data_IF_763461615286
#
_entry.id   IF_763461615286
#
_cell.length_a   1.000
_cell.length_b   1.000
_cell.length_c   1.000
_cell.angle_alpha   90.00
_cell.angle_beta   90.00
_cell.angle_gamma   90.00
#
_symmetry.space_group_name_H-M   'P 1'
#
loop_
_entity.id
_entity.type
_entity.pdbx_description
1 polymer ?
#
# COMPACT_ATOMS: atom_id res chain seq x y z
N UNK A 1 -20.51 -17.72 -29.86
CA UNK A 1 -20.73 -16.29 -30.19
C UNK A 1 -19.11 -15.53 -29.36
N UNK A 2 -18.38 -15.14 -30.32
CA UNK A 2 -16.98 -14.63 -29.72
C UNK A 2 -17.27 -13.13 -29.82
N UNK A 3 -17.39 -12.55 -28.62
CA UNK A 3 -17.43 -10.93 -28.66
C UNK A 3 -16.55 -9.93 -29.95
N UNK A 4 -17.12 -8.98 -30.07
CA UNK A 4 -16.51 -8.12 -31.09
C UNK A 4 -15.30 -7.28 -30.45
N UNK A 5 -14.30 -7.14 -31.12
CA UNK A 5 -12.98 -6.73 -30.90
C UNK A 5 -13.28 -5.44 -30.04
N UNK A 6 -14.52 -4.84 -30.90
CA UNK A 6 -14.82 -3.48 -30.09
C UNK A 6 -15.53 -3.16 -28.79
N UNK A 7 -16.11 -4.44 -28.84
CA UNK A 7 -16.72 -4.39 -26.84
C UNK A 7 -15.67 -4.45 -25.91
N UNK A 8 -14.54 -5.19 -26.35
CA UNK A 8 -13.39 -5.52 -25.96
C UNK A 8 -12.45 -4.26 -25.42
N UNK A 9 -12.65 -3.39 -26.83
CA UNK A 9 -11.50 -2.00 -26.61
C UNK A 9 -12.88 -0.64 -25.63
N UNK A 10 -14.10 -1.20 -25.79
CA UNK A 10 -14.99 0.13 -24.79
C UNK A 10 -14.60 -0.49 -23.25
N UNK A 11 -14.53 -1.72 -22.98
CA UNK A 11 -14.16 -1.92 -21.62
C UNK A 11 -13.09 -2.00 -21.16
N UNK A 12 -11.94 -2.08 -22.09
CA UNK A 12 -10.39 -1.94 -22.33
C UNK A 12 -10.19 -0.38 -21.81
N UNK A 13 -11.07 0.80 -22.34
CA UNK A 13 -11.23 2.26 -22.10
C UNK A 13 -11.33 2.60 -20.51
N UNK A 14 -12.41 1.30 -19.65
CA UNK A 14 -13.02 2.29 -18.51
C UNK A 14 -12.10 1.78 -17.41
N UNK A 15 -10.94 1.44 -17.71
CA UNK A 15 -10.00 0.80 -16.63
C UNK A 15 -9.09 1.09 -17.15
N UNK A 16 -8.07 1.67 -17.84
CA UNK A 16 -6.78 2.37 -18.09
C UNK A 16 -6.92 3.29 -19.26
N UNK A 17 -5.99 4.55 -18.57
CA UNK A 17 -6.19 5.39 -19.42
C UNK A 17 -4.31 5.35 -20.32
N UNK A 18 -3.92 6.01 -21.83
CA UNK A 18 -2.50 6.21 -22.00
C UNK A 18 -1.89 7.41 -22.24
N UNK A 19 -1.09 7.79 -22.02
CA UNK A 19 -0.73 8.72 -21.85
C UNK A 19 0.53 8.94 -23.01
N UNK A 20 1.07 9.73 -23.53
CA UNK A 20 2.23 10.09 -24.36
C UNK A 20 2.14 9.02 -25.10
N UNK A 21 0.71 8.34 -25.95
CA UNK A 21 0.66 7.43 -26.83
C UNK A 21 1.57 7.01 -28.13
N UNK A 22 2.40 8.24 -28.15
CA UNK A 22 3.01 8.11 -29.83
C UNK A 22 4.41 7.25 -29.37
N UNK A 23 5.03 7.52 -27.42
CA UNK A 23 6.01 6.73 -27.10
C UNK A 23 5.39 5.62 -26.59
N UNK A 24 4.70 5.08 -27.14
CA UNK A 24 3.99 3.57 -26.23
C UNK A 24 4.51 2.54 -27.25
N UNK A 25 4.19 3.21 -28.50
CA UNK A 25 5.12 2.07 -29.09
C UNK A 25 6.76 2.07 -29.73
N UNK A 26 7.12 3.02 -28.07
CA UNK A 26 8.66 2.60 -28.32
C UNK A 26 9.50 1.62 -27.69
N UNK A 27 10.76 1.36 -27.60
CA UNK A 27 11.43 0.31 -26.80
C UNK A 27 11.31 1.03 -25.20
N UNK A 28 11.17 2.22 -25.49
CA UNK A 28 11.12 3.24 -24.33
C UNK A 28 10.52 2.41 -22.91
N UNK A 29 11.13 2.50 -21.65
CA UNK A 29 10.30 1.90 -20.65
C UNK A 29 9.32 2.73 -20.77
N UNK A 30 8.04 1.87 -19.97
CA UNK A 30 6.72 2.16 -19.76
C UNK A 30 6.17 2.29 -18.08
N UNK A 31 5.79 4.03 -17.80
CA UNK A 31 5.18 3.95 -17.18
C UNK A 31 3.73 3.40 -16.40
N UNK A 32 3.73 2.98 -15.09
CA UNK A 32 2.62 2.55 -14.72
C UNK A 32 1.99 3.58 -13.50
N UNK A 33 0.85 3.98 -13.35
CA UNK A 33 0.49 5.07 -12.46
C UNK A 33 -0.82 4.38 -11.73
N UNK A 34 -0.70 4.34 -10.77
CA UNK A 34 -1.68 4.39 -9.65
C UNK A 34 -1.80 5.14 -9.04
N UNK A 35 -3.23 5.97 -8.95
CA UNK A 35 -4.13 7.04 -8.32
C UNK A 35 -3.67 7.04 -6.97
N UNK A 36 -4.37 8.02 -6.44
CA UNK A 36 -4.40 7.94 -4.35
C UNK A 36 -5.48 7.26 -4.13
N UNK A 37 -6.82 7.83 -5.22
CA UNK A 37 -7.53 7.19 -4.68
C UNK A 37 -8.24 6.46 -5.46
N UNK A 38 -9.74 5.75 -5.64
CA UNK A 38 -10.44 5.36 -7.08
C UNK A 38 -10.97 5.97 -7.80
N UNK A 39 -10.31 6.27 -9.14
CA UNK A 39 -10.92 7.31 -10.14
C UNK A 39 -11.91 6.49 -11.26
N UNK A 40 -12.12 5.32 -10.74
CA UNK A 40 -13.30 4.84 -12.05
C UNK A 40 -14.35 5.25 -12.19
N UNK A 41 -15.23 5.81 -11.20
CA UNK A 41 -15.65 6.74 -10.75
C UNK A 41 -16.15 7.94 -10.97
N UNK A 42 -14.89 8.47 -11.48
CA UNK A 42 -14.81 10.16 -11.38
C UNK A 42 -14.92 10.70 -12.94
N UNK A 43 -15.93 12.19 -12.98
CA UNK A 43 -16.17 12.33 -13.97
C UNK A 43 -15.05 13.33 -14.13
N UNK A 44 -14.19 12.90 -13.80
CA UNK A 44 -12.81 13.70 -14.47
C UNK A 44 -11.87 12.31 -14.43
N UNK A 45 -10.60 12.70 -15.38
CA UNK A 45 -9.40 11.32 -15.28
C UNK A 45 -8.28 11.93 -14.69
N UNK A 46 -7.86 10.86 -14.17
CA UNK A 46 -6.65 10.93 -13.17
C UNK A 46 -5.56 12.02 -13.32
N UNK A 47 -5.44 13.19 -12.61
CA UNK A 47 -4.53 14.14 -13.10
C UNK A 47 -3.24 13.34 -12.62
N UNK A 48 -1.96 13.32 -13.79
CA UNK A 48 -0.78 12.78 -13.93
C UNK A 48 -0.09 13.90 -13.43
N UNK A 49 1.10 13.52 -12.12
CA UNK A 49 2.24 13.98 -11.94
C UNK A 49 3.11 14.67 -12.87
N UNK A 50 3.61 15.42 -12.36
CA UNK A 50 4.24 16.82 -13.56
C UNK A 50 5.29 15.84 -14.18
N UNK A 51 6.22 15.00 -13.19
CA UNK A 51 7.21 14.24 -13.68
C UNK A 51 7.00 12.70 -14.57
N UNK A 52 5.64 12.45 -14.54
CA UNK A 52 4.69 11.62 -15.37
C UNK A 52 4.73 11.95 -17.09
N UNK A 53 4.35 13.46 -16.89
CA UNK A 53 3.69 13.59 -18.24
C UNK A 53 4.81 13.55 -19.40
N UNK A 54 5.69 13.70 -19.08
CA UNK A 54 6.72 13.38 -20.09
C UNK A 54 7.36 11.93 -20.87
N UNK A 55 6.53 11.15 -20.03
CA UNK A 55 6.96 9.77 -20.51
C UNK A 55 6.22 8.67 -20.67
N UNK A 56 5.94 7.83 -21.74
CA UNK A 56 4.47 6.90 -22.10
C UNK A 56 4.39 6.54 -20.42
N UNK A 57 2.95 6.18 -20.22
CA UNK A 57 2.45 6.57 -19.09
C UNK A 57 1.21 5.92 -19.35
N UNK A 58 0.43 4.47 -18.29
CA UNK A 58 -0.67 4.12 -18.32
C UNK A 58 -0.93 4.65 -17.20
N UNK A 59 -2.20 4.47 -16.57
CA UNK A 59 -3.14 5.20 -15.68
C UNK A 59 -4.14 3.39 -15.12
N UNK A 60 -3.62 3.37 -14.48
CA UNK A 60 -4.85 1.97 -14.30
C UNK A 60 -5.69 2.83 -13.28
N UNK A 61 -6.76 2.50 -13.09
CA UNK A 61 -8.07 3.41 -12.95
C UNK A 61 -8.85 1.89 -11.85
N UNK A 62 -8.25 1.77 -10.95
CA UNK A 62 -8.79 0.57 -10.05
C UNK A 62 -10.09 1.26 -9.47
N UNK A 63 -10.92 0.03 -8.88
CA UNK A 63 -12.25 0.61 -8.33
C UNK A 63 -11.80 -0.03 -7.12
N UNK A 64 -12.10 0.74 -5.86
CA UNK A 64 -12.02 1.10 -4.11
C UNK A 64 -13.08 1.80 -3.84
N UNK A 65 -14.70 1.11 -3.70
CA UNK A 65 -15.20 2.18 -2.46
C UNK A 65 -14.68 2.46 -1.10
N UNK A 66 -15.66 3.32 -0.61
CA UNK A 66 -14.99 3.60 0.69
C UNK A 66 -14.19 4.38 1.16
N UNK A 67 -13.49 5.48 0.20
CA UNK A 67 -12.60 6.63 0.08
C UNK A 67 -12.51 7.38 -1.06
N UNK A 68 -13.05 8.59 -0.83
CA UNK A 68 -13.04 9.45 -1.83
C UNK A 68 -12.74 11.31 -1.60
N UNK A 69 -11.39 11.80 -1.31
CA UNK A 69 -11.72 13.07 -0.67
C UNK A 69 -12.42 13.88 -1.19
N UNK A 70 -12.51 13.36 -2.71
CA UNK A 70 -12.94 14.77 -3.73
C UNK A 70 -14.54 14.36 -4.00
N UNK A 71 -15.00 13.66 -3.57
CA UNK A 71 -16.81 13.01 -3.78
C UNK A 71 -17.76 14.66 -3.13
N UNK A 72 -17.77 15.68 -3.93
CA UNK A 72 -18.74 16.44 -3.91
C UNK A 72 -20.44 15.86 -3.75
N UNK A 73 -21.31 15.88 -3.23
CA UNK A 73 -22.86 15.79 -2.71
C UNK A 73 -23.53 15.71 -3.77
N UNK A 74 -23.17 15.01 -4.72
CA UNK A 74 -24.12 14.82 -6.09
C UNK A 74 -25.04 14.06 -6.55
N UNK A 75 -25.17 12.96 -4.89
CA UNK A 75 -25.77 11.50 -4.81
C UNK A 75 -26.88 11.87 -3.93
N UNK A 76 -27.68 12.85 -4.55
CA UNK A 76 -29.21 12.68 -4.68
C UNK A 76 -30.27 12.78 -5.30
N UNK A 77 -29.86 11.58 -5.73
CA UNK A 77 -30.66 10.27 -6.43
C UNK A 77 -31.11 9.51 -5.25
N UNK A 78 -32.55 10.27 -5.03
CA UNK A 78 -33.36 9.52 -3.98
C UNK A 78 -34.42 8.69 -5.19
N UNK A 79 -33.92 7.20 -4.99
CA UNK A 79 -34.94 6.36 -4.87
C UNK A 79 -34.18 5.11 -5.91
N UNK A 80 -33.69 4.03 -5.24
CA UNK A 80 -33.75 2.73 -5.65
C UNK A 80 -33.36 1.61 -4.74
N UNK A 81 -33.91 1.13 -4.42
CA UNK A 81 -33.76 -0.48 -3.49
C UNK A 81 -32.53 -0.37 -2.54
N UNK A 82 -32.62 -0.76 -1.63
CA UNK A 82 -31.73 -0.69 -0.36
C UNK A 82 -30.26 -1.75 -0.45
N UNK A 83 -31.67 -2.71 -0.83
CA UNK A 83 -30.84 -4.45 -1.02
C UNK A 83 -29.82 -4.32 -2.19
N UNK A 84 -29.83 -3.64 -3.18
CA UNK A 84 -29.28 -3.40 -4.44
C UNK A 84 -27.57 -2.66 -4.36
N UNK A 85 -27.74 -1.28 -2.99
CA UNK A 85 -26.98 -0.65 -2.95
C UNK A 85 -25.68 -1.55 -2.30
N UNK A 86 -26.43 -2.24 -1.16
CA UNK A 86 -25.27 -3.26 -0.50
C UNK A 86 -24.68 -3.96 -1.30
N UNK A 87 -25.37 -4.50 -1.94
CA UNK A 87 -24.43 -5.80 -3.14
C UNK A 87 -23.30 -4.97 -4.01
N UNK A 88 -23.32 -3.81 -4.40
CA UNK A 88 -22.88 -3.07 -5.12
C UNK A 88 -21.66 -2.75 -4.56
N UNK A 89 -22.19 -1.72 -3.03
CA UNK A 89 -20.87 -1.55 -2.30
C UNK A 89 -20.29 -2.69 -1.95
N UNK A 90 -20.31 -3.88 -1.54
CA UNK A 90 -19.65 -4.97 -0.67
C UNK A 90 -18.68 -5.85 -2.00
N UNK A 91 -19.23 -5.38 -3.54
CA UNK A 91 -18.36 -5.54 -4.33
C UNK A 91 -17.04 -4.81 -4.78
N UNK A 92 -17.83 -3.44 -4.31
CA UNK A 92 -16.37 -2.37 -4.62
C UNK A 92 -15.31 -2.35 -3.39
N UNK A 93 -15.40 -2.95 -2.50
CA UNK A 93 -14.22 -3.21 -1.15
C UNK A 93 -13.32 -4.42 -1.56
N UNK A 94 -12.29 -4.32 -1.06
CA UNK A 94 -11.25 -5.76 -1.13
C UNK A 94 -11.97 -7.06 -0.89
N UNK A 95 -11.36 -7.58 -2.50
CA UNK A 95 -10.12 -7.37 -2.93
C UNK A 95 -10.25 -7.24 -4.82
N UNK A 96 -11.68 -5.98 -4.89
CA UNK A 96 -11.95 -6.05 -6.34
C UNK A 96 -10.62 -5.26 -6.56
N UNK A 97 -10.12 -3.91 -5.25
CA UNK A 97 -9.17 -3.18 -6.46
C UNK A 97 -7.62 -3.82 -6.64
N UNK A 98 -7.51 -4.79 -6.13
CA UNK A 98 -6.21 -5.85 -6.04
C UNK A 98 -6.43 -6.42 -7.81
N UNK A 99 -7.41 -7.37 -7.85
CA UNK A 99 -8.09 -8.17 -9.07
C UNK A 99 -7.88 -6.94 -10.07
N UNK A 100 -8.35 -5.28 -9.97
CA UNK A 100 -8.63 -4.86 -11.46
C UNK A 100 -7.10 -4.57 -11.27
N UNK A 101 -6.11 -4.30 -10.48
CA UNK A 101 -4.93 -3.67 -11.04
C UNK A 101 -4.05 -4.97 -11.59
N UNK A 102 -4.37 -5.97 -11.29
CA UNK A 102 -3.97 -7.39 -11.59
C UNK A 102 -3.96 -7.64 -13.57
N UNK A 103 -5.54 -7.26 -13.22
CA UNK A 103 -5.91 -7.95 -14.96
C UNK A 103 -5.53 -5.95 -15.37
N UNK A 104 -5.61 -5.30 -14.84
CA UNK A 104 -4.97 -4.34 -15.91
C UNK A 104 -3.35 -4.58 -16.51
N UNK A 105 -2.67 -4.84 -15.19
CA UNK A 105 -1.58 -4.86 -15.41
C UNK A 105 -1.17 -6.28 -16.64
N UNK A 106 -1.48 -7.33 -16.51
CA UNK A 106 -2.26 -8.39 -17.82
C UNK A 106 -2.18 -7.76 -19.03
N UNK A 107 -3.14 -7.19 -18.97
CA UNK A 107 -3.51 -6.46 -20.32
C UNK A 107 -2.53 -5.48 -20.79
N UNK A 108 -2.03 -4.48 -20.43
CA UNK A 108 -0.60 -4.06 -20.24
C UNK A 108 0.36 -5.37 -21.11
N UNK A 109 0.60 -5.80 -20.56
CA UNK A 109 1.81 -6.70 -20.42
C UNK A 109 1.51 -7.40 -21.74
N UNK A 110 0.46 -8.10 -22.10
CA UNK A 110 -0.07 -8.73 -23.45
C UNK A 110 -0.06 -7.56 -24.72
N UNK A 111 -0.09 -6.21 -24.39
CA UNK A 111 -1.13 -5.41 -25.38
C UNK A 111 0.13 -4.44 -25.90
N UNK A 112 0.55 -4.04 -24.79
CA UNK A 112 1.48 -3.35 -24.73
C UNK A 112 3.22 -3.23 -25.23
N UNK A 113 3.54 -4.75 -25.00
CA UNK A 113 4.71 -5.47 -25.66
C UNK A 113 5.44 -5.08 -26.30
N UNK A 114 6.63 -5.03 -26.43
CA UNK A 114 6.92 -4.59 -28.18
C UNK A 114 7.23 -5.76 -28.66
N UNK A 115 6.85 -5.77 -30.51
CA UNK A 115 6.49 -6.46 -31.47
C UNK A 115 7.92 -7.33 -31.84
N UNK A 116 9.34 -6.89 -31.17
CA UNK A 116 10.19 -7.84 -31.38
C UNK A 116 10.80 -8.72 -30.47
N UNK A 117 12.20 -8.63 -30.74
CA UNK A 117 12.40 -9.17 -29.23
C UNK A 117 12.86 -8.35 -28.32
N UNK A 118 12.66 -7.08 -28.69
CA UNK A 118 13.55 -6.28 -27.33
C UNK A 118 13.07 -6.11 -25.97
N UNK A 119 13.55 -6.05 -24.98
CA UNK A 119 12.97 -5.90 -23.15
C UNK A 119 12.40 -4.26 -23.64
N UNK A 120 11.49 -4.53 -22.37
CA UNK A 120 10.58 -3.12 -22.13
C UNK A 120 10.51 -3.31 -20.84
N UNK A 121 11.34 -2.41 -19.86
CA UNK A 121 10.62 -2.31 -18.45
C UNK A 121 9.90 -1.21 -18.03
N UNK A 122 9.13 -1.51 -16.99
CA UNK A 122 8.05 -1.30 -16.33
C UNK A 122 8.25 -0.86 -14.74
N UNK A 123 8.16 0.56 -14.89
CA UNK A 123 8.11 1.03 -13.35
C UNK A 123 6.66 1.46 -13.10
N UNK A 124 6.64 1.53 -11.74
CA UNK A 124 5.06 2.08 -11.03
C UNK A 124 5.69 3.13 -10.50
N UNK A 125 4.35 3.98 -10.29
CA UNK A 125 4.07 4.80 -9.58
C UNK A 125 2.88 4.81 -8.72
N UNK A 126 2.88 5.21 -7.19
CA UNK A 126 1.12 5.01 -6.61
C UNK A 126 1.77 6.02 -5.74
N UNK A 127 0.34 6.48 -4.99
CA UNK A 127 0.27 7.58 -3.76
C UNK A 127 -1.03 6.82 -3.44
N UNK A 128 -0.76 7.40 -1.95
CA UNK A 128 -2.15 6.53 -1.04
C UNK A 128 -2.38 5.65 -0.98
N UNK A 129 -3.54 5.17 -1.45
CA UNK A 129 -4.30 3.29 -1.54
C UNK A 129 -3.51 2.88 -3.09
N UNK A 130 -3.40 3.59 -4.06
CA UNK A 130 -2.52 3.43 -5.08
C UNK A 130 -0.83 3.04 -4.67
N UNK A 131 -0.34 3.45 -3.66
CA UNK A 131 0.92 3.15 -3.16
C UNK A 131 1.01 1.77 -2.72
N UNK A 132 -0.28 1.14 -1.76
CA UNK A 132 -0.38 0.20 -0.97
C UNK A 132 -0.42 -0.96 -2.50
N UNK A 133 -1.00 -0.45 -3.43
CA UNK A 133 -1.67 -1.51 -4.35
C UNK A 133 -0.01 -1.15 -5.59
N UNK A 134 0.76 -0.75 -5.76
CA UNK A 134 2.00 -0.96 -6.24
C UNK A 134 2.62 -1.41 -5.67
N UNK A 135 3.05 -1.48 -4.41
CA UNK A 135 4.12 -2.30 -3.83
C UNK A 135 3.63 -3.56 -3.74
N UNK A 136 2.60 -3.83 -3.65
CA UNK A 136 2.12 -5.10 -3.53
C UNK A 136 2.08 -6.14 -4.95
N UNK A 137 1.76 -4.80 -6.32
CA UNK A 137 2.27 -5.84 -7.71
C UNK A 137 3.47 -5.78 -7.86
N UNK A 138 4.26 -4.63 -7.64
CA UNK A 138 5.68 -4.82 -7.77
C UNK A 138 6.53 -5.77 -6.98
N UNK A 139 6.09 -6.49 -5.57
CA UNK A 139 6.47 -7.35 -5.01
C UNK A 139 6.17 -8.76 -6.00
N UNK A 140 5.10 -9.06 -6.32
CA UNK A 140 4.33 -10.04 -6.95
C UNK A 140 4.65 -9.96 -8.12
N UNK A 141 5.07 -9.12 -9.39
CA UNK A 141 5.13 -9.00 -10.63
C UNK A 141 6.59 -8.84 -11.21
N UNK A 142 7.70 -8.36 -10.43
CA UNK A 142 8.92 -8.80 -10.75
C UNK A 142 9.97 -9.47 -10.83
N UNK A 143 9.67 -9.68 -12.12
CA UNK A 143 10.38 -11.07 -12.76
C UNK A 143 11.68 -10.17 -13.47
N UNK A 144 13.06 -10.63 -13.12
CA UNK A 144 13.79 -10.18 -13.89
C UNK A 144 13.96 -10.55 -15.66
N UNK A 145 13.77 -11.88 -15.44
CA UNK A 145 14.09 -12.54 -16.64
C UNK A 145 12.55 -12.49 -18.16
N UNK A 146 11.98 -12.10 -17.68
CA UNK A 146 10.47 -11.57 -18.27
C UNK A 146 10.82 -10.35 -19.55
N UNK A 147 10.69 -10.49 -20.33
CA UNK A 147 10.76 -9.41 -21.65
C UNK A 147 10.64 -7.98 -21.12
N UNK A 148 8.89 -8.24 -21.12
CA UNK A 148 8.27 -7.13 -20.40
C UNK A 148 7.89 -6.91 -19.39
N UNK A 149 8.19 -6.73 -18.19
CA UNK A 149 8.15 -6.59 -16.49
C UNK A 149 8.55 -5.36 -15.88
N UNK A 150 7.81 -5.90 -14.30
CA UNK A 150 8.29 -4.68 -13.58
C UNK A 150 9.93 -4.77 -12.62
N UNK A 151 10.16 -3.69 -12.96
CA UNK A 151 11.59 -3.65 -12.42
C UNK A 151 11.28 -2.77 -11.49
N UNK A 152 10.96 -1.51 -11.37
CA UNK A 152 10.51 -0.37 -10.10
C UNK A 152 9.59 0.09 -9.81
N UNK A 153 9.76 0.26 -8.24
CA UNK A 153 8.14 1.04 -7.69
C UNK A 153 8.63 2.20 -6.78
N UNK A 154 7.74 3.29 -7.54
CA UNK A 154 7.91 4.44 -6.48
C UNK A 154 6.71 4.79 -5.67
N UNK A 155 6.63 4.47 -4.32
CA UNK A 155 5.53 4.95 -3.96
C UNK A 155 5.58 6.25 -2.67
N UNK A 156 4.32 6.79 -2.83
CA UNK A 156 4.33 7.89 -2.11
C UNK A 156 3.34 8.13 -0.91
N UNK A 157 3.90 7.96 0.45
CA UNK A 157 2.13 8.09 1.55
C UNK A 157 1.30 6.67 1.46
N UNK A 158 1.89 5.53 0.76
CA UNK A 158 1.44 4.00 1.28
C UNK A 158 0.83 3.74 2.52
N UNK A 159 0.40 2.79 2.66
CA UNK A 159 -0.13 2.16 4.08
C UNK A 159 0.34 0.70 3.32
N UNK A 160 1.17 0.21 4.42
CA UNK A 160 1.95 -1.64 3.86
C UNK A 160 1.79 -2.48 4.84
N UNK A 161 0.75 -1.88 6.02
CA UNK A 161 0.71 -2.74 6.91
C UNK A 161 -0.64 -2.11 7.66
N UNK A 162 -2.02 -2.67 7.01
CA UNK A 162 -3.32 -2.75 7.50
C UNK A 162 -3.44 -2.82 8.93
N UNK A 163 -2.36 -3.94 9.36
CA UNK A 163 -3.25 -4.39 10.76
C UNK A 163 -2.61 -3.15 11.72
N UNK A 164 -1.82 -2.41 11.76
CA UNK A 164 -1.34 -1.82 12.23
C UNK A 164 -2.20 -0.52 12.80
N UNK A 165 -3.81 -0.40 12.29
CA UNK A 165 -4.98 0.22 12.74
C UNK A 165 -5.58 -0.95 13.81
N UNK A 166 -5.06 -1.71 13.76
CA UNK A 166 -6.22 -2.56 14.94
C UNK A 166 -5.54 -2.51 16.49
N UNK A 167 -6.70 -2.92 17.24
CA UNK A 167 -6.03 -2.30 18.73
C UNK A 167 -4.90 -2.48 19.49
N UNK A 168 -5.18 -4.03 18.82
CA UNK A 168 -3.92 -5.18 19.47
C UNK A 168 -2.76 -4.90 19.04
N UNK A 169 -2.47 -4.41 17.98
CA UNK A 169 -1.25 -4.27 17.15
C UNK A 169 -0.35 -3.59 18.57
N UNK A 170 1.42 -4.24 18.77
CA UNK A 170 2.15 -3.80 19.59
C UNK A 170 2.25 -2.20 19.72
N UNK A 171 2.50 -1.46 18.39
CA UNK A 171 2.64 -0.27 17.87
C UNK A 171 1.21 0.62 18.54
N UNK A 172 0.12 0.02 18.77
CA UNK A 172 -1.13 0.88 19.41
C UNK A 172 -1.39 0.37 21.13
N UNK A 173 -0.44 -0.38 21.33
CA UNK A 173 -0.19 -0.47 22.54
C UNK A 173 0.75 0.62 23.54
N UNK A 174 -0.23 1.43 24.19
CA UNK A 174 0.50 1.85 24.80
C UNK A 174 0.77 1.37 26.35
N UNK A 175 2.31 1.75 26.41
CA UNK A 175 3.12 1.21 27.62
C UNK A 175 2.45 0.87 29.06
N UNK A 176 1.31 0.14 29.56
CA UNK A 176 0.92 0.21 31.18
C UNK A 176 1.28 0.83 32.62
N UNK A 177 2.37 1.58 31.91
CA UNK A 177 3.06 2.68 33.06
C UNK A 177 2.40 3.84 33.24
N UNK A 178 1.41 3.93 33.96
CA UNK A 178 0.50 5.51 34.28
C UNK A 178 -0.28 5.79 33.15
N UNK A 179 -1.54 6.41 33.96
CA UNK A 179 -2.31 6.91 34.01
C UNK A 179 -1.98 8.06 32.38
N UNK A 180 -2.48 7.76 31.42
CA UNK A 180 -1.28 8.83 30.10
C UNK A 180 -2.65 9.66 30.52
N UNK A 181 -1.69 11.46 30.33
CA UNK A 181 -2.33 12.15 30.71
C UNK A 181 -2.75 12.80 29.18
N UNK A 182 -3.60 13.39 28.91
CA UNK A 182 -4.84 13.86 27.52
C UNK A 182 -3.43 14.11 26.61
N UNK A 183 -2.42 14.92 27.05
CA UNK A 183 -0.77 15.35 26.50
C UNK A 183 -0.47 14.24 25.50
N UNK A 184 -0.45 12.88 25.95
CA UNK A 184 0.70 11.48 25.50
C UNK A 184 -0.24 11.03 25.02
N UNK A 185 -1.99 11.08 24.90
CA UNK A 185 -2.35 10.63 23.89
C UNK A 185 -2.60 11.10 22.57
N UNK A 186 -2.58 12.92 22.73
CA UNK A 186 -1.98 13.83 21.88
C UNK A 186 -1.10 13.50 21.17
N UNK A 187 0.05 13.73 21.53
CA UNK A 187 1.68 13.32 21.10
C UNK A 187 1.61 11.73 20.46
N UNK A 188 0.77 10.34 20.51
CA UNK A 188 0.72 9.24 20.00
C UNK A 188 -0.33 9.15 18.79
N UNK A 189 -1.25 10.34 18.91
CA UNK A 189 -2.21 10.40 17.48
C UNK A 189 -1.06 10.40 16.20
N UNK A 190 -1.59 9.96 15.44
CA UNK A 190 -0.58 10.23 13.77
C UNK A 190 -0.95 11.59 13.62
N UNK A 191 0.60 12.50 13.77
CA UNK A 191 0.11 14.25 13.25
C UNK A 191 -0.19 14.16 11.83
N UNK A 192 -0.29 13.59 10.88
CA UNK A 192 -0.92 14.00 9.49
C UNK A 192 -2.49 12.89 9.14
N UNK A 193 -3.11 14.46 9.01
CA UNK A 193 -4.55 14.11 8.94
C UNK A 193 -4.90 13.07 7.82
N UNK A 194 -4.50 12.99 6.80
CA UNK A 194 -4.84 12.27 5.88
C UNK A 194 -4.54 10.52 6.06
N UNK A 195 -3.51 10.61 6.91
CA UNK A 195 -3.33 9.35 7.60
C UNK A 195 -4.55 8.96 8.45
N UNK A 196 -4.68 9.69 9.76
CA UNK A 196 -5.97 9.45 10.26
C UNK A 196 -7.37 9.18 9.32
N UNK A 197 -7.31 10.13 8.38
CA UNK A 197 -8.66 9.79 7.17
C UNK A 197 -8.61 8.69 6.82
N UNK A 198 -7.76 8.21 6.52
CA UNK A 198 -7.31 6.34 5.76
C UNK A 198 -7.57 5.75 7.16
N UNK A 199 -7.17 5.80 8.61
CA UNK A 199 -7.65 4.84 9.23
C UNK A 199 -9.04 5.15 9.91
N UNK A 200 -9.83 5.80 9.42
CA UNK A 200 -11.23 5.95 9.70
C UNK A 200 -11.83 4.89 8.64
N UNK A 201 -11.64 5.07 7.30
CA UNK A 201 -12.47 4.43 6.19
C UNK A 201 -11.90 3.37 6.06
N UNK A 202 -11.02 2.33 7.22
CA UNK A 202 -10.39 1.14 6.86
C UNK A 202 -11.43 0.12 7.03
N UNK A 203 -12.54 0.64 7.82
CA UNK A 203 -14.05 -0.88 7.33
C UNK A 203 -14.85 -0.59 6.45
N UNK A 204 -14.69 0.74 5.80
CA UNK A 204 -15.49 0.99 4.13
C UNK A 204 -14.27 0.09 3.05
N UNK A 205 -13.19 0.61 3.27
CA UNK A 205 -12.17 -0.11 2.64
C UNK A 205 -12.51 -1.48 2.37
N UNK A 206 -12.68 -2.26 3.48
CA UNK A 206 -12.33 -3.78 3.56
C UNK A 206 -13.76 -4.58 3.49
N UNK A 207 -14.48 -3.90 4.50
CA UNK A 207 -16.05 -4.64 4.86
C UNK A 207 -15.47 -5.53 5.95
N UNK A 208 -14.54 -6.66 6.25
CA UNK A 208 -13.79 -7.59 7.44
C UNK A 208 -12.96 -7.22 8.10
N UNK A 209 -12.65 -7.43 8.70
CA UNK A 209 -11.02 -6.74 9.91
C UNK A 209 -9.90 -7.78 8.55
N UNK A 210 -10.57 -9.26 8.64
CA UNK A 210 -9.76 -10.18 8.12
C UNK A 210 -9.03 -9.71 6.83
N UNK A 211 -9.73 -9.18 6.08
CA UNK A 211 -9.14 -8.72 4.99
C UNK A 211 -7.73 -7.73 4.90
N UNK A 212 -7.78 -7.31 6.14
CA UNK A 212 -6.26 -6.44 6.28
C UNK A 212 -5.29 -6.68 6.85
N UNK A 213 -5.77 -8.40 6.85
CA UNK A 213 -4.64 -9.56 6.92
C UNK A 213 -3.77 -10.79 5.81
N UNK A 214 -4.74 -9.80 4.48
CA UNK A 214 -4.11 -10.28 3.47
C UNK A 214 -2.76 -9.58 2.59
N UNK A 215 -1.64 -10.20 2.35
CA UNK A 215 -0.40 -9.66 1.83
C UNK A 215 -0.71 -8.96 1.08
N UNK A 216 -1.56 -8.68 -0.58
CA UNK A 216 -1.78 -7.71 -0.57
C UNK A 216 -2.05 -6.64 -1.04
N UNK A 217 -2.93 -6.65 0.21
CA UNK A 217 -3.37 -5.20 0.94
C UNK A 217 -2.61 -4.51 1.87
N UNK A 218 -1.81 -5.68 2.90
CA UNK A 218 -0.57 -5.12 3.71
C UNK A 218 0.73 -5.85 3.03
N UNK A 219 1.53 -5.26 2.04
CA UNK A 219 2.55 -6.11 1.67
C UNK A 219 3.61 -6.42 2.63
N UNK A 220 4.04 -5.60 3.80
CA UNK A 220 4.76 -5.95 4.83
C UNK A 220 4.26 -7.61 5.39
N UNK A 221 3.15 -8.35 5.10
CA UNK A 221 3.08 -9.43 5.73
C UNK A 221 3.57 -10.74 4.47
N UNK A 222 4.14 -9.90 3.31
CA UNK A 222 5.05 -11.08 2.36
C UNK A 222 6.02 -11.17 3.40
N UNK A 223 6.52 -10.63 4.06
CA UNK A 223 7.91 -11.05 5.07
C UNK A 223 7.47 -11.39 6.50
N UNK A 224 6.46 -11.82 6.98
CA UNK A 224 6.35 -11.80 8.11
C UNK A 224 4.61 -11.91 8.99
N UNK A 225 4.78 -13.29 9.51
CA UNK A 225 3.10 -13.19 10.25
C UNK A 225 2.75 -12.00 11.10
N UNK A 226 1.50 -11.33 10.61
CA UNK A 226 1.06 -10.44 11.46
C UNK A 226 1.12 -10.32 12.93
N UNK A 227 1.18 -11.57 13.81
CA UNK A 227 1.54 -11.68 15.17
C UNK A 227 -0.15 -11.22 16.31
N UNK A 228 -1.16 -11.14 15.51
CA UNK A 228 -2.42 -11.10 16.01
C UNK A 228 -3.36 -11.71 15.13
N UNK A 229 -4.14 -11.79 16.38
CA UNK A 229 -5.39 -12.74 15.96
C UNK A 229 -6.38 -11.57 15.27
N UNK A 230 -6.94 -12.06 14.05
CA UNK A 230 -8.20 -11.30 13.52
C UNK A 230 -9.38 -10.74 14.34
N UNK A 231 -9.10 -9.60 14.77
CA UNK A 231 -10.44 -9.40 15.94
C UNK A 231 -11.95 -9.40 15.03
N UNK A 232 -13.15 -9.24 16.02
CA UNK A 232 -14.25 -9.36 15.47
C UNK A 232 -14.75 -8.11 14.84
N UNK A 233 -14.43 -7.15 15.21
CA UNK A 233 -14.41 -5.84 14.45
C UNK A 233 -13.00 -4.66 14.35
N UNK A 234 -13.10 -3.80 13.68
CA UNK A 234 -11.90 -3.37 13.46
C UNK A 234 -12.05 -2.45 15.03
N UNK A 235 -12.79 -1.95 15.63
CA UNK A 235 -12.43 -1.67 16.94
C UNK A 235 -12.12 -2.47 18.03
N UNK A 236 -13.09 -3.73 17.86
CA UNK A 236 -12.49 -4.21 19.03
C UNK A 236 -11.19 -4.87 19.41
N UNK A 237 -10.85 -5.24 20.70
CA UNK A 237 -9.48 -6.49 20.59
C UNK A 237 -10.00 -7.89 20.46
N UNK A 238 -9.12 -8.43 19.77
CA UNK A 238 -9.48 -10.07 20.07
C UNK A 238 -9.00 -10.81 21.20
N UNK A 239 -8.18 -10.21 21.95
CA UNK A 239 -8.39 -10.76 23.19
C UNK A 239 -9.13 -10.18 24.25
N UNK A 240 -10.27 -9.51 24.48
CA UNK A 240 -10.94 -8.67 25.35
C UNK A 240 -11.97 -10.17 26.05
N UNK A 241 -11.53 -9.75 27.55
CA UNK A 241 -12.40 -10.97 28.20
C UNK A 241 -14.06 -10.94 28.14
N UNK A 242 -13.95 -12.45 28.26
CA UNK A 242 -15.49 -12.77 28.06
C UNK A 242 -16.87 -11.87 28.53
N UNK A 243 -16.26 -10.91 29.90
CA UNK A 243 -17.35 -10.28 30.57
C UNK A 243 -18.13 -9.16 29.81
N UNK A 244 -17.30 -8.59 28.73
CA UNK A 244 -17.82 -7.92 27.86
C UNK A 244 -18.98 -8.13 26.85
N UNK A 245 -19.08 -9.73 26.67
CA UNK A 245 -20.25 -10.34 25.50
C UNK A 245 -21.25 -10.77 26.55
N UNK A 246 -21.26 -10.86 27.82
CA UNK A 246 -21.78 -11.19 28.75
C UNK A 246 -23.37 -10.32 28.79
N UNK A 247 -23.58 -9.24 28.77
CA UNK A 247 -24.44 -8.32 28.12
C UNK A 247 -25.46 -8.62 26.98
N UNK A 248 -24.63 -9.77 26.23
CA UNK A 248 -25.60 -9.48 24.98
C UNK A 248 -26.92 -10.90 25.17
N UNK A 249 -28.11 -10.56 25.18
CA UNK A 249 -29.59 -11.26 26.29
C UNK A 249 -29.64 -12.88 25.40
N UNK A 250 -28.65 -13.24 24.55
CA UNK A 250 -28.72 -14.14 23.75
C UNK A 250 -28.00 -16.06 24.35
N UNK A 251 -27.27 -15.72 25.20
CA UNK A 251 -26.01 -16.60 26.00
C UNK A 251 -27.07 -17.75 26.44
N UNK A 252 -26.82 -19.02 25.59
CA UNK A 252 -27.34 -20.07 26.66
C UNK A 252 -26.04 -20.86 27.07
N UNK A 253 -26.00 -21.75 28.41
CA UNK A 253 -24.98 -22.24 29.05
C UNK A 253 -23.91 -23.07 28.49
N UNK A 254 -24.10 -23.72 26.88
CA UNK A 254 -23.81 -24.70 26.51
C UNK A 254 -22.00 -24.22 25.48
N UNK A 255 -21.47 -22.75 26.30
CA UNK A 255 -20.71 -22.32 25.02
C UNK A 255 -19.00 -22.26 26.10
N UNK A 256 -19.61 -23.51 27.24
CA UNK A 256 -18.24 -23.26 27.91
C UNK A 256 -16.58 -23.59 27.53
N UNK A 257 -16.87 -23.99 26.42
CA UNK A 257 -15.31 -24.95 25.69
C UNK A 257 -14.70 -24.09 25.11
N UNK A 258 -15.45 -23.22 24.71
CA UNK A 258 -14.41 -22.05 23.66
C UNK A 258 -12.87 -21.56 24.02
N UNK A 259 -11.89 -22.27 24.29
CA UNK A 259 -10.45 -22.02 24.99
C UNK A 259 -10.26 -20.80 24.03
N UNK A 260 -10.12 -19.09 24.39
CA UNK A 260 -9.70 -18.25 23.62
C UNK A 260 -8.44 -17.89 24.09
N UNK A 261 -7.22 -18.06 23.31
CA UNK A 261 -5.63 -17.34 23.83
C UNK A 261 -5.54 -16.63 24.37
N UNK A 262 -5.03 -16.56 25.22
CA UNK A 262 -4.60 -15.55 26.34
C UNK A 262 -3.76 -14.22 25.86
N UNK A 263 -2.83 -15.20 24.74
CA UNK A 263 -1.49 -14.41 24.40
C UNK A 263 -2.05 -14.18 22.54
N UNK A 264 -1.18 -12.78 22.34
CA UNK A 264 -1.52 -13.01 20.81
C UNK A 264 -0.69 -13.91 20.12
N UNK A 265 -0.66 -14.39 18.62
CA UNK A 265 0.46 -15.31 18.32
C UNK A 265 2.11 -14.30 17.70
N UNK A 266 3.09 -14.93 17.79
CA UNK A 266 4.11 -14.73 17.97
C UNK A 266 4.33 -14.28 16.37
N UNK A 267 5.14 -12.90 16.07
CA UNK A 267 5.19 -12.44 15.08
C UNK A 267 6.40 -13.42 14.48
N UNK A 268 6.22 -14.17 13.06
CA UNK A 268 7.75 -14.55 12.62
C UNK A 268 7.95 -14.01 11.58
N UNK A 269 9.08 -14.61 10.81
CA UNK A 269 9.69 -13.80 9.51
C UNK A 269 9.12 -15.03 9.01
N UNK A 270 8.73 -14.20 7.29
CA UNK A 270 8.64 -15.58 6.08
C UNK A 270 9.87 -14.93 5.07
N UNK A 271 10.12 -16.54 4.61
CA UNK A 271 10.75 -16.05 3.35
C UNK A 271 10.52 -15.43 2.09
N UNK A 272 10.87 -14.55 1.69
CA UNK A 272 10.46 -13.91 0.47
C UNK A 272 11.70 -13.21 -0.41
N UNK A 273 11.30 -13.36 -1.26
CA UNK A 273 10.48 -13.96 -2.50
C UNK A 273 11.04 -15.45 -2.13
N UNK A 274 9.71 -16.02 -2.46
CA UNK A 274 9.73 -17.76 -2.14
C UNK A 274 10.82 -18.38 -3.08
N UNK A 275 12.14 -18.85 -2.48
CA UNK A 275 13.48 -19.61 -2.84
C UNK A 275 12.87 -20.43 -4.58
N UNK A 276 11.67 -20.62 -4.49
CA UNK A 276 11.03 -21.77 -6.37
C UNK A 276 10.83 -20.58 -6.91
N UNK A 277 10.54 -19.40 -6.64
CA UNK A 277 9.79 -17.94 -7.54
C UNK A 277 11.00 -17.71 -8.54
N UNK A 278 10.74 -17.16 -9.64
CA UNK A 278 11.77 -16.44 -10.51
C UNK A 278 12.02 -14.71 -10.21
N UNK A 279 10.63 -14.68 -8.74
CA UNK A 279 10.79 -13.19 -8.17
C UNK A 279 11.92 -12.53 -7.76
N UNK A 280 12.15 -11.07 -8.25
CA UNK A 280 12.85 -10.31 -6.94
C UNK A 280 12.46 -9.46 -6.22
N UNK A 281 13.22 -8.67 -5.55
CA UNK A 281 12.48 -7.70 -4.96
C UNK A 281 13.19 -6.01 -5.75
N UNK A 282 12.13 -5.42 -6.19
CA UNK A 282 12.43 -4.26 -7.44
C UNK A 282 13.04 -3.53 -6.77
N UNK A 283 13.46 -2.31 -7.35
CA UNK A 283 14.23 -0.88 -7.42
C UNK A 283 12.91 -0.39 -6.96
N UNK A 284 13.46 -0.03 -5.53
CA UNK A 284 12.27 0.57 -4.51
C UNK A 284 12.97 2.23 -4.15
N UNK A 285 11.52 3.36 -3.96
CA UNK A 285 11.87 4.10 -4.01
C UNK A 285 10.51 4.73 -3.03
N UNK A 286 10.37 4.50 -1.45
CA UNK A 286 8.90 4.52 -0.49
C UNK A 286 9.36 6.24 0.03
N UNK A 287 8.28 7.47 -0.70
CA UNK A 287 8.55 8.38 -0.55
C UNK A 287 7.52 8.94 0.47
N UNK A 288 7.35 9.78 1.58
CA UNK A 288 6.25 9.80 2.97
C UNK A 288 6.44 11.30 3.24
N UNK A 289 5.55 12.00 3.49
CA UNK A 289 5.16 13.45 3.75
C UNK A 289 5.91 13.35 5.25
N UNK A 290 6.44 14.84 5.19
CA UNK A 290 6.59 15.14 6.65
C UNK A 290 5.30 15.59 7.30
N UNK A 291 4.87 15.08 8.71
CA UNK A 291 4.29 15.50 9.53
C UNK A 291 3.73 17.14 9.10
N UNK A 292 2.80 17.47 10.12
CA UNK A 292 2.48 18.79 10.70
C UNK A 292 3.26 19.38 11.95
N UNK A 293 3.72 20.72 11.36
CA UNK A 293 4.43 20.53 12.97
C UNK A 293 3.70 21.07 14.15
N UNK A 294 3.72 19.94 15.45
CA UNK A 294 2.97 20.42 16.47
C UNK A 294 2.91 21.75 16.98
N UNK A 295 1.98 22.71 17.84
CA UNK A 295 1.75 23.23 18.47
C UNK A 295 3.30 24.21 19.44
N UNK A 296 3.72 25.37 19.44
CA UNK A 296 4.39 25.50 20.14
C UNK A 296 5.10 24.95 21.44
N UNK A 297 3.64 24.83 22.18
CA UNK A 297 3.73 24.30 23.22
C UNK A 297 4.17 22.64 23.85
N UNK A 298 3.79 22.09 22.55
CA UNK A 298 3.99 20.96 22.79
C UNK A 298 5.40 20.50 22.26
N UNK A 299 5.87 21.08 21.04
CA UNK A 299 7.23 21.31 20.44
C UNK A 299 8.80 20.96 21.74
N UNK A 300 8.31 22.41 22.76
CA UNK A 300 9.17 22.53 23.31
C UNK A 300 9.02 21.16 24.88
N UNK A 301 8.23 20.49 24.91
CA UNK A 301 7.93 19.55 25.83
C UNK A 301 8.57 18.11 24.91
N UNK A 302 8.17 18.15 23.57
CA UNK A 302 8.91 16.99 22.66
C UNK A 302 10.56 16.93 22.77
N UNK A 303 10.89 17.93 22.58
CA UNK A 303 12.41 18.21 22.51
C UNK A 303 13.24 17.67 23.92
N UNK A 304 12.72 17.84 24.96
CA UNK A 304 12.95 17.38 26.11
C UNK A 304 13.10 15.81 27.02
N UNK A 305 12.34 15.15 25.95
CA UNK A 305 12.15 13.45 25.64
C UNK A 305 13.42 12.90 24.92
N UNK A 306 13.94 11.98 25.75
CA UNK A 306 15.25 11.22 25.11
C UNK A 306 14.70 10.58 24.11
N UNK A 307 13.31 9.75 24.40
CA UNK A 307 12.91 8.75 23.35
C UNK A 307 11.88 8.97 22.79
N UNK A 308 11.38 9.10 21.21
CA UNK A 308 10.11 9.01 20.49
C UNK A 308 9.82 8.29 21.16
N UNK A 309 8.41 8.08 20.59
CA UNK A 309 7.36 7.53 20.61
C UNK A 309 7.28 6.94 19.29
N UNK A 310 7.62 5.89 18.22
CA UNK A 310 7.42 5.49 16.88
C UNK A 310 6.13 5.24 17.09
N UNK A 311 4.87 6.05 16.80
CA UNK A 311 3.99 6.09 16.63
C UNK A 311 3.49 5.17 15.01
N UNK A 312 2.14 5.17 15.06
CA UNK A 312 1.73 4.34 13.36
C UNK A 312 1.44 5.77 12.30
N UNK A 313 2.59 5.94 11.47
CA UNK A 313 2.03 7.05 10.21
C UNK A 313 2.76 6.73 8.84
N UNK A 314 2.80 7.62 8.07
CA UNK A 314 3.14 7.27 6.77
C UNK A 314 5.12 6.84 6.28
N UNK A 315 5.50 7.34 7.35
CA UNK A 315 7.04 7.16 7.77
C UNK A 315 7.34 6.29 8.09
N UNK A 316 6.74 5.57 9.83
CA UNK A 316 6.94 4.19 9.92
C UNK A 316 6.50 3.36 8.96
N UNK A 317 5.67 3.57 8.58
CA UNK A 317 4.81 2.58 7.11
C UNK A 317 6.26 2.30 6.32
N UNK A 318 6.51 3.42 5.55
CA UNK A 318 7.53 3.44 4.55
C UNK A 318 8.68 2.39 5.39
N UNK A 319 9.44 2.98 6.73
CA UNK A 319 10.62 2.55 7.27
C UNK A 319 10.53 0.93 7.27
N UNK A 320 9.11 0.60 7.85
CA UNK A 320 8.87 -1.21 8.01
C UNK A 320 9.35 -1.58 7.07
N UNK A 321 8.33 -1.04 5.63
CA UNK A 321 8.70 -2.43 4.56
C UNK A 321 9.69 -1.73 4.19
N UNK A 322 10.64 -0.99 4.00
CA UNK A 322 11.77 -0.71 3.12
C UNK A 322 12.59 -1.97 4.30
N UNK A 323 12.62 -1.89 5.42
CA UNK A 323 13.92 -2.73 6.79
C UNK A 323 13.66 -4.20 6.15
N UNK A 324 12.30 -4.29 5.61
CA UNK A 324 11.50 -5.58 5.58
C UNK A 324 12.36 -6.55 4.12
N UNK A 325 12.08 -5.61 2.85
CA UNK A 325 12.86 -5.58 1.59
C UNK A 325 14.50 -6.23 1.80
N UNK A 326 15.01 -4.67 2.74
CA UNK A 326 16.62 -4.71 2.66
C UNK A 326 17.18 -6.44 3.44
N UNK A 327 16.42 -6.67 4.21
CA UNK A 327 16.45 -7.83 5.10
C UNK A 327 15.96 -8.82 4.69
N UNK A 328 15.13 -8.79 3.46
CA UNK A 328 14.84 -10.11 2.33
C UNK A 328 16.34 -10.16 1.11
N UNK A 329 16.79 -9.04 0.55
CA UNK A 329 17.73 -8.80 -0.30
C UNK A 329 18.86 -9.62 0.34
N UNK A 330 19.15 -9.05 1.34
CA UNK A 330 20.43 -9.55 2.45
C UNK A 330 20.55 -11.17 2.47
N UNK A 331 19.02 -11.77 2.69
CA UNK A 331 19.41 -12.83 3.30
C UNK A 331 18.55 -14.52 2.38
N UNK A 332 18.19 -13.61 1.40
CA UNK A 332 17.59 -14.77 0.45
C UNK A 332 18.57 -14.10 -0.72
N UNK A 333 18.49 -13.04 -1.26
CA UNK A 333 19.52 -12.94 -2.76
C UNK A 333 20.97 -12.70 -2.73
N UNK A 334 21.41 -11.67 -1.46
CA UNK A 334 23.14 -12.22 -1.27
C UNK A 334 23.39 -12.73 -0.44
N UNK A 335 22.93 -13.41 0.57
CA UNK A 335 23.18 -14.90 1.01
C UNK A 335 23.42 -15.90 0.32
N UNK A 336 22.76 -16.24 -1.12
CA UNK A 336 22.73 -17.31 -1.68
C UNK A 336 24.01 -17.30 -2.75
N UNK A 337 23.67 -15.42 -3.13
CA UNK A 337 25.49 -15.58 -3.90
C UNK A 337 26.56 -15.37 -3.35
N UNK A 338 26.68 -15.21 -1.89
CA UNK A 338 27.78 -15.41 -1.27
C UNK A 338 28.65 -16.71 -1.46
N UNK A 339 27.52 -17.50 -1.90
CA UNK A 339 28.12 -19.21 -1.54
C UNK A 339 28.86 -19.34 -2.98
N UNK A 340 28.54 -18.87 -3.74
CA UNK A 340 28.95 -18.41 -5.28
C UNK A 340 30.55 -18.42 -5.70
N UNK A 341 30.66 -16.88 -5.06
CA UNK A 341 31.34 -15.58 -5.04
C UNK A 341 31.91 -15.26 -4.24
N UNK A 342 33.45 -15.80 -3.92
CA UNK A 342 34.17 -15.57 -3.08
C UNK A 342 34.73 -14.13 -2.84
N UNK A 343 34.51 -12.83 -3.60
CA UNK A 343 34.96 -11.88 -4.10
C UNK A 343 34.31 -10.30 -3.86
N UNK A 344 33.19 -10.89 -3.55
CA UNK A 344 32.15 -9.64 -3.03
C UNK A 344 32.40 -8.97 -2.23
N UNK A 345 33.63 -7.81 -2.09
CA UNK A 345 33.87 -6.91 -1.08
C UNK A 345 32.90 -5.61 -1.47
N UNK A 346 31.90 -5.48 -1.78
CA UNK A 346 30.60 -4.32 -1.90
C UNK A 346 29.55 -4.34 -1.48
N UNK A 347 28.80 -5.71 -1.41
CA UNK A 347 27.68 -6.20 -1.30
C UNK A 347 26.55 -5.45 0.41
N UNK A 348 27.71 -4.59 1.30
CA UNK A 348 27.21 -4.08 2.22
C UNK A 348 26.05 -3.40 2.42
N UNK A 349 26.02 -2.39 0.74
CA UNK A 349 25.16 -1.24 0.99
C UNK A 349 24.15 -1.52 -0.61
N UNK A 350 24.02 -2.82 -1.23
CA UNK A 350 23.46 -3.33 -2.23
C UNK A 350 21.74 -3.20 -1.89
N UNK A 351 21.32 -3.78 -0.65
CA UNK A 351 19.90 -3.39 0.15
C UNK A 351 19.72 -1.91 0.11
N UNK A 352 20.42 -1.00 0.52
CA UNK A 352 20.37 0.19 0.92
C UNK A 352 19.98 0.97 -0.13
N UNK A 353 20.83 0.32 -1.27
CA UNK A 353 20.97 1.29 -2.78
C UNK A 353 19.25 0.73 -3.52
N UNK A 354 19.24 -0.61 -3.67
CA UNK A 354 17.91 -0.96 -3.88
C UNK A 354 16.75 -0.72 -3.32
N UNK A 355 16.54 -0.39 -2.09
CA UNK A 355 15.33 -0.11 -1.38
C UNK A 355 15.76 1.34 -0.74
N UNK A 356 15.22 2.57 -0.95
CA UNK A 356 15.43 3.96 -0.42
C UNK A 356 14.29 3.88 -0.06
N UNK A 357 14.09 5.09 1.41
CA UNK A 357 13.40 5.76 1.92
C UNK A 357 14.09 7.27 2.33
N UNK A 358 12.36 7.99 1.56
CA UNK A 358 13.01 10.17 1.37
C UNK A 358 12.05 10.62 1.72
N UNK A 359 11.64 11.63 2.97
CA UNK A 359 10.95 12.80 3.15
C UNK A 359 10.89 13.40 2.13
N UNK A 360 9.43 13.32 1.74
CA UNK A 360 9.31 14.51 0.15
C UNK A 360 8.76 16.00 0.67
N UNK A 361 8.80 16.01 2.43
CA UNK A 361 8.42 17.53 2.69
C UNK A 361 7.25 17.41 3.54
N UNK A 362 6.41 18.88 3.48
CA UNK A 362 5.19 19.05 3.39
C UNK A 362 4.31 18.25 2.87
N UNK A 363 2.97 17.79 3.05
CA UNK A 363 2.07 17.85 1.93
C UNK A 363 1.09 18.90 1.61
N UNK A 364 0.70 18.85 0.41
CA UNK A 364 -0.03 20.30 0.00
C UNK A 364 -1.32 20.16 -0.08
N UNK A 365 -2.04 18.82 0.58
CA UNK A 365 -3.19 18.66 0.85
C UNK A 365 -4.10 18.47 -0.05
N UNK A 366 -3.54 18.47 -1.02
CA UNK A 366 -4.18 17.62 -2.61
C UNK A 366 -3.95 16.09 -3.00
N UNK A 367 -3.52 15.20 -2.04
CA UNK A 367 -2.75 13.95 -2.24
C UNK A 367 -1.87 13.81 -3.65
N UNK A 368 -1.08 15.03 -3.78
CA UNK A 368 -0.57 15.34 -5.08
C UNK A 368 1.35 15.02 -4.28
N UNK A 369 2.33 14.89 -5.08
CA UNK A 369 3.58 14.51 -4.28
C UNK A 369 3.79 16.41 -4.27
N UNK A 370 4.45 16.92 -3.18
CA UNK A 370 5.12 18.05 -3.32
C UNK A 370 6.21 18.27 -4.23
N UNK A 371 7.00 19.28 -4.83
CA UNK A 371 7.94 19.13 -5.60
C UNK A 371 9.02 19.01 -5.21
N UNK A 372 9.42 18.99 -4.15
CA UNK A 372 10.76 18.70 -3.10
C UNK A 372 10.99 16.77 -3.72
N UNK A 373 9.30 16.11 -3.68
CA UNK A 373 8.98 15.20 -3.86
C UNK A 373 9.19 14.15 -5.11
N UNK A 374 8.61 15.32 -5.98
CA UNK A 374 8.54 15.04 -7.24
C UNK A 374 10.00 15.06 -8.05
N UNK A 375 10.44 16.10 -7.77
CA UNK A 375 12.02 16.28 -7.99
C UNK A 375 13.36 14.89 -7.52
N UNK A 376 12.52 14.25 -6.54
CA UNK A 376 13.34 12.97 -6.15
C UNK A 376 12.66 12.02 -6.69
N UNK A 377 11.52 11.64 -7.05
CA UNK A 377 10.94 10.70 -8.14
C UNK A 377 11.51 11.28 -9.01
N UNK A 378 11.46 12.00 -9.93
CA UNK A 378 12.19 12.27 -11.46
C UNK A 378 13.53 11.43 -11.55
N UNK A 379 14.10 12.32 -10.31
CA UNK A 379 15.70 11.88 -10.10
C UNK A 379 15.64 10.25 -10.19
N UNK A 380 14.96 9.95 -9.42
CA UNK A 380 15.45 8.32 -9.16
C UNK A 380 15.02 7.71 -10.65
N UNK A 381 13.78 7.96 -11.22
CA UNK A 381 13.50 7.14 -12.30
C UNK A 381 14.54 7.67 -13.50
N UNK A 382 14.87 8.58 -13.90
CA UNK A 382 16.28 9.24 -14.72
C UNK A 382 17.22 8.09 -14.04
N UNK A 383 17.71 7.49 -13.19
CA UNK A 383 18.43 6.80 -12.60
C UNK A 383 18.64 5.11 -13.31
N UNK A 384 17.05 5.23 -13.31
CA UNK A 384 17.15 4.15 -13.77
C UNK A 384 16.45 3.27 -15.20
N UNK A 385 15.49 4.48 -15.52
CA UNK A 385 15.32 4.67 -16.88
C UNK A 385 16.53 4.34 -18.12
N UNK A 386 17.64 5.19 -18.10
CA UNK A 386 18.33 5.34 -18.54
C UNK A 386 18.56 6.61 -19.58
#
# INVERSE_FOLDING_TARGET
>A
MAPSQDGLAQLSMMWNDLHNIAKVSSPDPLLIYLPPFSTAFAGRPAQLPRFLQRQPTAVINYRWAGFSPFQTQDSDISGSDEQLEEDEETHLSWPAPIHDTARAYDWIVENLGPSNYTRRDIYVYGSYLGASLATSLALTETHPHARMGLRGVVAYNGIYNWTMFLPDHPINQVPKLRSMSIFEEILARPGDPDFQELKQHAEALFGRPDNLFDPFASSCLFFHTPGLYVPPSFDASALAPVTSLLDSPTYTEDTSQLWMPSTPPRKSPLIFPPRNSTLKIPETLLLHSTPPPLPPSFQRRRQRRKKEHVGNNFRAQAEELARLMRRSINKVELAERLKWDYELNGLGDEADRRVQVYDAGFNTGDYSLGGKGEEQAAAWLEDHIG
#
